data_IF_005270931825
#
_entry.id   IF_005270931825
#
_cell.length_a   1.000
_cell.length_b   1.000
_cell.length_c   1.000
_cell.angle_alpha   90.00
_cell.angle_beta   90.00
_cell.angle_gamma   90.00
#
_symmetry.space_group_name_H-M   'P 1'
#
loop_
_entity.id
_entity.type
_entity.pdbx_description
1 polymer ?
#
# COMPACT_ATOMS: atom_id res chain seq x y z
N UNK A 1 -4.63 0.19 -29.62
CA UNK A 1 -3.62 -0.75 -29.46
C UNK A 1 -2.53 -1.64 -30.16
N UNK A 2 -1.34 -0.94 -30.24
CA UNK A 2 -0.13 -1.00 -31.18
C UNK A 2 0.51 -1.99 -30.75
N UNK A 3 1.26 -2.81 -32.12
CA UNK A 3 2.14 -3.52 -31.59
C UNK A 3 3.53 -2.71 -31.50
N UNK A 4 4.80 -2.86 -30.60
CA UNK A 4 5.80 -1.84 -29.79
C UNK A 4 6.77 -3.23 -29.82
N UNK A 5 7.65 -2.80 -30.51
CA UNK A 5 9.08 -3.59 -30.58
C UNK A 5 9.65 -3.71 -29.24
N UNK A 6 10.43 -4.60 -28.66
CA UNK A 6 10.56 -4.88 -27.10
C UNK A 6 11.92 -3.80 -27.14
N UNK A 7 12.34 -3.06 -27.72
CA UNK A 7 13.53 -1.83 -27.62
C UNK A 7 12.69 -1.08 -27.42
N UNK A 8 11.13 -0.58 -27.51
CA UNK A 8 10.77 0.67 -26.82
C UNK A 8 9.99 0.62 -25.80
N UNK A 9 9.93 -0.68 -25.22
CA UNK A 9 8.65 -0.94 -24.24
C UNK A 9 9.58 -0.05 -23.20
N UNK A 10 10.65 0.25 -22.96
CA UNK A 10 11.44 0.94 -21.92
C UNK A 10 10.87 2.49 -21.90
N UNK A 11 10.67 3.10 -23.42
CA UNK A 11 10.77 4.06 -23.85
C UNK A 11 9.34 4.71 -23.34
N UNK A 12 8.33 3.51 -23.43
CA UNK A 12 7.07 3.43 -23.09
C UNK A 12 6.83 4.13 -21.17
N UNK A 13 7.54 2.91 -20.91
CA UNK A 13 7.47 2.54 -19.65
C UNK A 13 7.93 4.08 -18.75
N UNK A 14 9.11 4.75 -19.56
CA UNK A 14 9.26 6.19 -19.09
C UNK A 14 8.42 7.04 -19.15
N UNK A 15 7.82 7.47 -20.41
CA UNK A 15 6.79 8.32 -20.70
C UNK A 15 5.83 7.99 -19.87
N UNK A 16 5.15 7.05 -18.96
CA UNK A 16 4.01 7.07 -18.76
C UNK A 16 4.07 6.72 -16.58
N UNK A 17 5.53 6.12 -16.61
CA UNK A 17 5.74 6.63 -15.24
C UNK A 17 6.86 7.64 -14.95
N UNK A 18 7.60 8.65 -15.37
CA UNK A 18 8.55 8.92 -14.82
C UNK A 18 8.07 10.73 -15.38
N UNK A 19 7.37 10.87 -16.01
CA UNK A 19 6.99 12.54 -16.23
C UNK A 19 5.88 12.81 -15.44
N UNK A 20 6.57 14.02 -15.37
CA UNK A 20 6.15 15.40 -14.59
C UNK A 20 4.72 14.83 -14.05
N UNK A 21 3.90 14.93 -15.29
CA UNK A 21 2.18 15.28 -15.42
C UNK A 21 1.74 13.76 -15.17
N UNK A 22 2.42 12.61 -14.95
CA UNK A 22 2.03 11.23 -15.06
C UNK A 22 1.50 10.48 -13.70
N UNK A 23 2.24 11.66 -12.49
CA UNK A 23 2.10 11.67 -11.14
C UNK A 23 2.90 10.40 -10.08
N UNK A 24 3.77 9.39 -11.45
CA UNK A 24 4.31 8.71 -10.61
C UNK A 24 3.15 7.45 -10.17
N UNK A 25 2.11 6.96 -11.20
CA UNK A 25 1.38 6.17 -10.98
C UNK A 25 1.48 5.00 -10.19
N UNK A 26 1.15 4.26 -9.13
CA UNK A 26 0.84 2.88 -9.04
C UNK A 26 1.63 2.15 -9.83
N UNK A 27 1.74 0.42 -9.23
CA UNK A 27 2.36 -0.28 -10.45
C UNK A 27 1.29 -1.14 -11.06
N UNK A 28 -0.27 -1.25 -10.41
CA UNK A 28 -1.39 -1.39 -11.17
C UNK A 28 -2.05 -0.47 -12.18
N UNK A 29 -1.86 0.65 -11.73
CA UNK A 29 -2.19 1.75 -12.69
C UNK A 29 -1.15 2.10 -14.30
N UNK A 30 -0.01 1.64 -13.83
CA UNK A 30 0.85 2.36 -14.80
C UNK A 30 0.47 0.83 -15.59
N UNK A 31 0.01 -0.43 -15.36
CA UNK A 31 -0.49 -1.59 -16.01
C UNK A 31 -1.73 -1.21 -16.99
N UNK A 32 -2.73 -0.61 -16.06
CA UNK A 32 -3.70 -0.74 -17.36
C UNK A 32 -3.50 0.59 -18.03
N UNK A 33 -2.93 1.52 -17.91
CA UNK A 33 -2.88 2.40 -18.68
C UNK A 33 -1.61 2.01 -20.31
N UNK A 34 -0.75 1.42 -19.54
CA UNK A 34 0.43 0.61 -20.77
C UNK A 34 -0.63 -0.25 -21.26
N UNK A 35 -1.57 -1.07 -20.81
CA UNK A 35 -2.38 -2.20 -21.56
C UNK A 35 -3.22 -1.86 -22.68
N UNK A 36 -3.58 -0.43 -22.61
CA UNK A 36 -4.36 0.63 -23.68
C UNK A 36 -3.92 0.52 -24.58
N UNK A 37 -2.64 1.01 -24.49
CA UNK A 37 -1.51 1.76 -25.06
C UNK A 37 -0.87 0.78 -26.36
N UNK A 38 -0.36 -0.41 -25.79
CA UNK A 38 0.60 -1.04 -26.54
C UNK A 38 0.26 -2.59 -25.80
N UNK A 39 0.71 -3.59 -26.89
CA UNK A 39 0.55 -4.79 -27.24
C UNK A 39 2.04 -5.79 -27.28
N UNK A 40 2.82 -6.26 -26.58
CA UNK A 40 3.65 -6.95 -26.96
C UNK A 40 4.28 -8.43 -26.16
N UNK A 41 4.79 -9.27 -26.64
CA UNK A 41 5.01 -10.30 -25.48
C UNK A 41 5.88 -10.14 -24.31
N UNK A 42 4.75 -10.53 -23.39
CA UNK A 42 5.91 -10.71 -22.06
C UNK A 42 5.67 -8.87 -21.46
N UNK A 43 5.29 -8.11 -22.13
CA UNK A 43 5.15 -6.38 -21.46
C UNK A 43 5.06 -6.55 -20.12
N UNK A 44 4.63 -7.40 -19.05
CA UNK A 44 4.11 -7.67 -17.73
C UNK A 44 5.15 -7.99 -16.90
N UNK A 45 6.33 -9.13 -17.25
CA UNK A 45 7.80 -8.97 -17.06
C UNK A 45 8.46 -7.57 -17.05
N UNK A 46 8.69 -7.04 -18.14
CA UNK A 46 9.51 -5.97 -18.28
C UNK A 46 8.89 -4.93 -18.03
N UNK A 47 7.89 -4.95 -17.38
CA UNK A 47 6.96 -3.60 -16.54
C UNK A 47 7.43 -3.70 -15.34
N UNK A 48 7.55 -4.84 -14.67
CA UNK A 48 7.43 -5.87 -13.13
C UNK A 48 9.03 -5.56 -12.74
N UNK A 49 10.36 -5.37 -14.07
CA UNK A 49 12.28 -5.66 -14.15
C UNK A 49 11.71 -3.83 -14.08
N UNK A 50 11.49 -2.75 -14.91
CA UNK A 50 11.25 -1.42 -14.43
C UNK A 50 10.69 -0.97 -13.38
N UNK A 51 9.67 -1.48 -12.23
CA UNK A 51 9.79 -1.17 -11.16
C UNK A 51 10.83 -1.41 -9.93
N UNK A 52 11.41 -2.40 -10.43
CA UNK A 52 12.81 -2.84 -9.13
C UNK A 52 13.56 -1.64 -10.13
N UNK A 53 13.96 -1.34 -11.11
CA UNK A 53 14.67 -0.50 -11.06
C UNK A 53 14.61 1.04 -10.89
N UNK A 54 13.31 1.54 -10.64
CA UNK A 54 12.98 3.25 -9.97
C UNK A 54 13.09 3.09 -8.62
N UNK A 55 14.02 4.02 -8.15
CA UNK A 55 14.46 4.19 -7.23
C UNK A 55 12.73 4.91 -5.95
N UNK A 56 12.57 5.75 -7.09
CA UNK A 56 11.34 6.91 -6.18
C UNK A 56 10.49 5.78 -5.94
N UNK A 57 9.99 5.13 -6.92
CA UNK A 57 8.94 4.12 -6.48
C UNK A 57 9.05 2.94 -5.69
N UNK A 58 10.30 2.38 -5.55
CA UNK A 58 10.55 1.66 -4.02
C UNK A 58 11.11 2.99 -2.69
N UNK A 59 11.07 3.88 -2.59
CA UNK A 59 10.86 4.67 -1.50
C UNK A 59 9.54 4.95 -1.11
N UNK A 60 8.42 5.38 -2.09
CA UNK A 60 6.92 5.72 -1.88
C UNK A 60 6.57 4.39 -1.50
N UNK A 61 6.55 3.94 -2.71
CA UNK A 61 5.80 2.29 -2.62
C UNK A 61 6.51 0.88 -1.72
N UNK A 62 7.54 1.38 -0.39
CA UNK A 62 8.15 0.35 0.36
C UNK A 62 6.62 -0.14 1.05
N UNK A 63 6.11 -1.37 0.98
CA UNK A 63 5.55 -2.35 1.78
C UNK A 63 5.89 -1.81 3.51
N UNK A 64 4.25 -0.87 3.27
CA UNK A 64 4.24 -0.72 4.77
C UNK A 64 3.57 -1.64 5.74
N UNK A 65 3.50 -2.45 5.67
CA UNK A 65 3.51 -3.56 6.50
C UNK A 65 4.27 -4.65 7.27
N UNK A 66 4.49 -4.27 8.71
CA UNK A 66 5.20 -5.88 9.19
C UNK A 66 3.99 -7.01 9.26
N UNK A 67 4.49 -8.16 8.95
CA UNK A 67 3.82 -9.10 8.59
C UNK A 67 2.57 -8.68 9.41
N UNK A 68 1.10 -8.97 9.30
CA UNK A 68 0.10 -8.85 9.73
C UNK A 68 -0.01 -9.89 10.58
N UNK A 69 0.18 -9.28 12.11
CA UNK A 69 -0.09 -10.30 13.20
C UNK A 69 -1.18 -11.36 13.34
N UNK A 70 -0.80 -12.45 13.70
CA UNK A 70 -2.34 -13.53 13.99
C UNK A 70 -2.79 -12.50 15.20
N UNK A 71 -3.86 -12.62 14.82
CA UNK A 71 -5.40 -12.18 15.92
C UNK A 71 -4.95 -12.94 17.10
N UNK A 72 -4.15 -12.63 18.19
CA UNK A 72 -4.21 -13.51 19.46
C UNK A 72 -5.18 -13.28 20.23
N UNK A 73 -5.82 -14.10 20.59
CA UNK A 73 -6.75 -14.52 21.75
C UNK A 73 -6.45 -14.16 22.87
N UNK A 74 -7.54 -13.32 23.42
CA UNK A 74 -7.02 -12.99 25.03
C UNK A 74 -7.62 -13.83 25.60
N UNK A 75 -6.95 -14.33 26.94
CA UNK A 75 -7.33 -15.51 28.17
C UNK A 75 -9.20 -15.28 28.21
N UNK A 76 -9.66 -16.32 28.59
CA UNK A 76 -11.03 -16.06 28.88
C UNK A 76 -11.12 -15.62 29.88
N UNK A 77 -12.44 -14.65 30.94
CA UNK A 77 -12.30 -14.52 31.51
C UNK A 77 -12.92 -15.20 32.85
N UNK A 78 -12.58 -16.07 33.69
CA UNK A 78 -13.15 -16.91 34.43
C UNK A 78 -14.38 -16.37 35.46
N UNK A 79 -14.11 -15.05 35.61
CA UNK A 79 -15.40 -14.34 36.84
C UNK A 79 -14.97 -12.52 36.02
N UNK A 80 -16.12 -11.81 36.22
CA UNK A 80 -16.51 -11.05 36.85
C UNK A 80 -15.43 -10.11 37.36
N UNK A 81 -14.93 -9.39 36.40
CA UNK A 81 -13.81 -8.34 37.12
C UNK A 81 -12.40 -9.19 36.92
N UNK A 82 -11.92 -10.60 36.18
CA UNK A 82 -11.06 -10.97 36.36
C UNK A 82 -10.15 -10.24 34.98
N UNK A 83 -10.38 -9.63 34.35
CA UNK A 83 -9.93 -8.44 33.45
C UNK A 83 -10.75 -7.12 33.42
N UNK A 84 -9.90 -6.06 33.40
CA UNK A 84 -10.06 -4.88 32.75
C UNK A 84 -9.07 -4.10 32.09
N UNK A 85 -9.77 -3.50 31.01
CA UNK A 85 -9.24 -3.21 29.98
C UNK A 85 -9.40 -1.92 30.21
N UNK A 86 -8.68 -0.60 29.41
CA UNK A 86 -8.70 0.95 30.49
C UNK A 86 -8.15 1.19 29.11
N UNK A 87 -9.02 2.10 28.91
CA UNK A 87 -8.51 3.48 27.63
C UNK A 87 -8.64 4.74 28.32
N UNK A 88 -7.68 5.69 27.26
CA UNK A 88 -7.88 7.38 27.48
C UNK A 88 -8.77 7.62 26.38
N UNK A 89 -9.73 8.72 26.79
CA UNK A 89 -10.11 9.53 25.69
C UNK A 89 -9.26 10.85 25.20
N UNK A 90 -8.60 10.80 24.10
CA UNK A 90 -7.88 12.31 23.80
C UNK A 90 -9.04 13.36 23.40
N UNK A 91 -8.59 14.25 22.73
CA UNK A 91 -9.65 15.32 22.34
C UNK A 91 -10.46 16.20 22.35
N UNK A 92 -10.53 15.92 24.13
CA UNK A 92 -11.20 16.89 24.83
C UNK A 92 -11.44 18.25 25.41
N UNK A 93 -12.17 19.11 25.41
CA UNK A 93 -11.85 20.62 26.13
C UNK A 93 -11.16 20.63 27.10
N UNK A 94 -10.45 21.15 27.04
CA UNK A 94 -9.07 22.07 28.43
C UNK A 94 -10.73 21.49 29.90
N UNK A 95 -9.89 20.74 30.75
CA UNK A 95 -10.16 20.58 31.92
C UNK A 95 -11.40 18.83 32.12
N UNK A 96 -11.57 18.58 31.04
CA UNK A 96 -12.47 17.19 30.80
C UNK A 96 -11.26 16.08 30.26
N UNK A 97 -11.61 15.14 31.93
CA UNK A 97 -11.08 13.55 32.19
C UNK A 97 -11.83 13.07 31.54
N UNK A 98 -11.75 12.00 30.38
CA UNK A 98 -12.17 10.47 30.43
C UNK A 98 -11.74 9.41 30.18
N UNK A 99 -11.66 8.86 30.75
CA UNK A 99 -11.38 7.12 30.95
C UNK A 99 -12.80 6.39 30.48
N UNK A 100 -12.04 4.87 29.71
CA UNK A 100 -13.19 4.26 29.22
C UNK A 100 -12.94 3.03 29.98
N UNK A 101 -13.70 2.30 30.87
CA UNK A 101 -13.42 0.64 31.32
C UNK A 101 -14.55 -0.19 31.62
N UNK A 102 -13.74 -1.16 30.59
CA UNK A 102 -14.86 -2.21 30.19
C UNK A 102 -14.04 -3.67 30.91
N UNK A 103 -15.18 -4.05 31.61
CA UNK A 103 -14.18 -5.28 32.60
C UNK A 103 -15.24 -6.50 31.80
N UNK A 104 -14.32 -7.60 31.49
CA UNK A 104 -14.87 -8.89 30.91
C UNK A 104 -14.94 -9.78 31.92
#
# INVERSE_FOLDING_TARGET
MTFVDRSLVNLVLKEFHDRPLSGHLSKERTREEVKTCIWCPMWQKDVAEYFKTCDRFQKENKSTGKRLGNMIKIQEPRRPWDIVHMDWVTGLPPGVIKAVMHAL
#
